data_IF_182580546984
#
_entry.id   IF_182580546984
#
_cell.length_a   1.000
_cell.length_b   1.000
_cell.length_c   1.000
_cell.angle_alpha   90.00
_cell.angle_beta   90.00
_cell.angle_gamma   90.00
#
_symmetry.space_group_name_H-M   'P 1'
#
loop_
_entity.id
_entity.type
_entity.pdbx_description
1 polymer ?
#
# COMPACT_ATOMS: atom_id res chain seq x y z
N UNK A 1 15.49 -54.48 -3.80
CA UNK A 1 16.60 -53.71 -4.59
C UNK A 1 16.15 -52.48 -4.33
N UNK A 2 15.22 -52.07 -3.67
CA UNK A 2 14.32 -50.50 -3.61
C UNK A 2 14.94 -49.71 -2.49
N UNK A 3 15.12 -49.94 -1.29
CA UNK A 3 15.31 -49.33 0.29
C UNK A 3 16.25 -48.34 -0.02
N UNK A 4 17.70 -48.82 -1.24
CA UNK A 4 19.31 -48.66 -0.60
C UNK A 4 19.74 -47.03 -1.33
N UNK A 5 18.06 -46.45 -2.26
CA UNK A 5 18.13 -45.72 -3.15
C UNK A 5 17.86 -44.75 -2.61
N UNK A 6 16.64 -44.41 -1.04
CA UNK A 6 15.75 -43.53 -0.85
C UNK A 6 16.67 -42.91 0.43
N UNK A 7 17.99 -43.38 1.06
CA UNK A 7 19.00 -43.11 2.07
C UNK A 7 20.18 -42.06 1.56
N UNK A 8 20.23 -42.15 0.21
CA UNK A 8 21.69 -41.36 -0.43
C UNK A 8 20.67 -39.98 -0.86
N UNK A 9 19.69 -39.74 -0.94
CA UNK A 9 18.68 -38.12 -1.61
C UNK A 9 17.98 -37.19 -0.39
N UNK A 10 18.03 -38.15 0.75
CA UNK A 10 18.32 -37.29 1.76
C UNK A 10 19.70 -36.94 2.68
N UNK A 11 20.75 -37.71 2.34
CA UNK A 11 21.85 -37.67 3.18
C UNK A 11 22.84 -35.88 2.94
N UNK A 12 21.92 -34.89 1.92
CA UNK A 12 22.96 -33.94 1.53
C UNK A 12 22.00 -31.97 1.72
N UNK A 13 21.29 -32.56 2.17
CA UNK A 13 20.47 -30.76 2.31
C UNK A 13 20.28 -30.24 4.13
N UNK A 14 21.01 -30.92 4.97
CA UNK A 14 20.96 -30.81 7.00
C UNK A 14 22.23 -30.10 7.22
N UNK A 15 23.20 -29.70 6.31
CA UNK A 15 24.37 -29.19 6.67
C UNK A 15 25.04 -27.53 6.16
N UNK A 16 23.80 -26.76 5.89
CA UNK A 16 23.39 -25.33 5.85
C UNK A 16 22.71 -25.25 6.96
N UNK A 17 22.49 -25.02 8.24
CA UNK A 17 22.14 -24.67 8.89
C UNK A 17 23.21 -23.74 9.46
N UNK A 18 23.57 -22.07 9.09
CA UNK A 18 24.32 -22.07 9.49
C UNK A 18 24.50 -21.56 11.13
N UNK A 19 25.57 -22.18 11.38
CA UNK A 19 25.17 -22.14 12.66
C UNK A 19 25.03 -20.67 13.50
N UNK A 20 24.46 -20.58 14.23
CA UNK A 20 23.83 -19.53 15.39
C UNK A 20 24.31 -18.00 14.45
N UNK A 21 23.64 -17.19 14.30
CA UNK A 21 23.40 -15.46 14.03
C UNK A 21 24.11 -14.91 15.47
N UNK A 22 25.53 -15.18 14.87
CA UNK A 22 27.11 -14.78 15.78
C UNK A 22 26.47 -12.80 15.90
N UNK A 23 25.81 -12.62 16.82
CA UNK A 23 25.53 -11.24 17.04
C UNK A 23 24.70 -10.19 16.09
N UNK A 24 23.30 -10.40 16.39
CA UNK A 24 22.17 -9.37 15.91
C UNK A 24 22.98 -7.98 16.29
N UNK A 25 23.17 -7.88 15.17
CA UNK A 25 23.62 -5.92 15.23
C UNK A 25 22.56 -4.84 15.65
N UNK A 26 22.23 -4.44 16.70
CA UNK A 26 21.42 -3.80 17.14
C UNK A 26 21.29 -2.41 16.65
N UNK A 27 21.76 -2.14 15.53
CA UNK A 27 21.96 -1.18 14.38
C UNK A 27 21.01 -1.13 13.02
N UNK A 28 19.87 -1.65 12.92
CA UNK A 28 18.78 -2.24 11.95
C UNK A 28 18.16 -0.26 11.84
N UNK A 29 17.57 0.70 12.40
CA UNK A 29 17.27 1.93 12.74
C UNK A 29 18.59 2.71 11.64
N UNK A 30 19.68 2.33 12.09
CA UNK A 30 20.87 3.10 11.29
C UNK A 30 21.35 2.57 9.62
N UNK A 31 20.94 1.64 9.65
CA UNK A 31 21.02 0.94 8.28
C UNK A 31 19.91 1.68 7.64
N UNK A 32 18.62 1.55 7.91
CA UNK A 32 17.46 2.18 7.06
C UNK A 32 17.73 3.31 7.09
N UNK A 33 17.87 4.27 7.62
CA UNK A 33 18.51 5.77 7.89
C UNK A 33 19.92 6.00 6.89
N UNK A 34 20.57 5.31 6.93
CA UNK A 34 22.19 5.27 5.99
C UNK A 34 21.44 4.80 4.85
N UNK A 35 20.52 3.63 4.27
CA UNK A 35 20.26 3.28 2.59
C UNK A 35 19.38 4.73 2.10
N UNK A 36 18.59 5.35 3.24
CA UNK A 36 17.24 6.23 2.46
C UNK A 36 18.15 7.73 2.02
N UNK A 37 19.65 7.84 3.12
CA UNK A 37 20.21 9.24 2.75
C UNK A 37 19.83 10.53 4.41
N UNK A 38 18.97 9.54 4.76
CA UNK A 38 18.59 10.61 6.18
C UNK A 38 19.38 10.90 7.64
N UNK A 39 20.87 10.07 7.43
CA UNK A 39 21.86 10.21 8.56
C UNK A 39 22.37 11.44 8.47
N UNK A 40 22.85 12.28 8.79
CA UNK A 40 23.77 13.64 8.30
C UNK A 40 25.19 13.05 7.96
N UNK A 41 26.26 13.92 7.95
CA UNK A 41 27.41 13.51 7.08
C UNK A 41 28.25 12.74 8.53
N UNK A 42 28.05 13.44 9.60
CA UNK A 42 28.79 12.36 10.80
C UNK A 42 28.21 11.75 10.97
N UNK A 43 26.91 11.09 10.89
CA UNK A 43 26.54 9.67 11.29
C UNK A 43 26.64 9.00 10.16
N UNK A 44 26.95 9.33 8.79
CA UNK A 44 27.42 8.57 7.47
C UNK A 44 28.65 8.29 7.30
N UNK A 45 29.63 8.76 8.61
CA UNK A 45 30.96 8.60 8.38
C UNK A 45 31.26 7.49 9.58
N UNK A 46 30.48 7.89 10.88
CA UNK A 46 30.35 6.77 11.70
C UNK A 46 29.65 5.09 11.55
N UNK A 47 28.64 5.18 10.46
CA UNK A 47 27.91 4.11 9.82
C UNK A 47 28.94 3.27 8.78
N UNK A 48 29.54 4.33 7.88
CA UNK A 48 30.54 3.51 7.19
C UNK A 48 31.78 3.09 7.96
N UNK A 49 32.26 3.41 8.75
CA UNK A 49 33.24 3.15 9.77
C UNK A 49 33.08 1.37 10.52
N UNK A 50 31.50 1.88 10.90
CA UNK A 50 31.35 0.64 11.40
C UNK A 50 31.00 -0.45 10.36
N UNK A 51 30.39 -0.12 9.27
CA UNK A 51 30.16 -1.06 7.86
C UNK A 51 31.45 -1.78 7.54
N UNK A 52 32.58 -1.31 8.02
CA UNK A 52 34.04 -1.79 7.29
C UNK A 52 34.36 -2.88 8.62
N UNK A 53 34.37 -2.75 9.94
CA UNK A 53 34.04 -3.60 11.02
C UNK A 53 33.17 -4.78 11.37
N UNK A 54 31.82 -4.23 11.06
CA UNK A 54 30.99 -5.42 11.10
C UNK A 54 30.34 -6.26 9.30
N UNK A 55 30.45 -7.30 10.27
CA UNK A 55 29.69 -8.50 8.45
C UNK A 55 28.40 -8.55 8.08
N UNK A 56 27.44 -8.61 9.52
CA UNK A 56 25.92 -8.81 9.44
C UNK A 56 25.63 -7.27 8.82
N UNK A 57 26.15 -6.25 8.96
CA UNK A 57 25.46 -4.77 8.53
C UNK A 57 26.13 -4.70 6.79
N UNK A 58 26.69 -5.29 6.67
CA UNK A 58 27.07 -5.36 4.91
C UNK A 58 26.82 -6.18 4.29
N UNK A 59 26.11 -7.20 5.09
CA UNK A 59 25.44 -8.13 4.13
C UNK A 59 23.58 -7.73 4.28
N UNK A 60 23.23 -6.81 5.50
CA UNK A 60 22.14 -6.39 5.06
C UNK A 60 21.84 -5.28 4.17
N UNK A 61 22.83 -4.58 4.38
CA UNK A 61 23.23 -3.25 3.50
C UNK A 61 22.83 -4.05 1.85
N UNK A 62 23.91 -4.77 1.72
CA UNK A 62 23.84 -5.50 -0.10
C UNK A 62 22.80 -6.16 0.07
N UNK A 63 21.62 -6.92 1.45
CA UNK A 63 20.31 -7.26 0.93
C UNK A 63 19.44 -6.18 0.06
N UNK A 64 19.31 -5.49 1.02
CA UNK A 64 18.43 -4.39 0.71
C UNK A 64 19.02 -3.08 -0.85
N UNK A 65 20.17 -3.58 -0.97
CA UNK A 65 20.67 -3.26 -2.21
C UNK A 65 19.87 -3.65 -3.68
N UNK A 66 19.55 -4.78 -3.03
CA UNK A 66 19.54 -5.89 -4.76
C UNK A 66 17.92 -5.78 -4.52
N UNK A 67 16.92 -5.47 -3.35
CA UNK A 67 15.65 -4.97 -3.58
C UNK A 67 15.09 -3.49 -3.61
N UNK A 68 16.32 -2.60 -4.13
CA UNK A 68 16.06 -1.23 -4.71
C UNK A 68 15.77 -1.25 -6.07
N UNK A 69 17.31 -2.26 -6.25
CA UNK A 69 17.05 -2.54 -7.62
C UNK A 69 16.20 -2.78 -8.64
N UNK A 70 15.61 -4.08 -8.17
CA UNK A 70 14.31 -4.75 -8.29
C UNK A 70 13.44 -3.84 -8.50
N UNK A 71 12.63 -2.80 -7.27
CA UNK A 71 12.08 -1.72 -7.35
C UNK A 71 12.04 -0.67 -8.43
N UNK A 72 13.53 -0.70 -8.69
CA UNK A 72 14.11 0.76 -10.01
C UNK A 72 13.52 -0.09 -10.96
N UNK A 73 14.21 -1.18 -11.29
CA UNK A 73 13.46 -2.37 -12.46
C UNK A 73 11.93 -1.94 -12.88
N UNK A 74 11.41 -2.71 -11.83
CA UNK A 74 9.99 -2.45 -11.65
C UNK A 74 9.05 -0.91 -12.22
N UNK A 75 9.91 0.24 -11.25
CA UNK A 75 9.33 1.38 -12.02
C UNK A 75 9.63 1.98 -13.06
N UNK A 76 10.42 1.64 -13.48
CA UNK A 76 11.34 1.31 -14.86
C UNK A 76 10.46 0.78 -15.93
N UNK A 77 9.84 -0.75 -15.22
CA UNK A 77 8.75 -1.10 -16.72
C UNK A 77 7.75 -0.68 -16.60
N UNK A 78 6.99 0.06 -15.29
CA UNK A 78 5.97 0.42 -15.14
C UNK A 78 5.54 2.02 -15.85
N UNK A 79 6.79 2.52 -15.85
CA UNK A 79 6.95 3.88 -16.49
C UNK A 79 7.01 3.15 -18.23
N UNK A 80 7.47 2.68 -18.57
CA UNK A 80 7.21 2.29 -20.19
C UNK A 80 5.87 1.78 -20.68
N UNK A 81 4.90 1.13 -19.44
CA UNK A 81 4.37 0.49 -19.98
C UNK A 81 2.95 1.24 -19.99
N UNK A 82 3.38 3.25 -19.27
CA UNK A 82 2.14 3.43 -19.46
C UNK A 82 2.20 4.32 -20.00
N UNK A 83 1.38 4.71 -21.01
CA UNK A 83 1.64 5.54 -22.34
C UNK A 83 1.65 6.81 -21.79
N UNK A 84 2.74 7.32 -22.29
CA UNK A 84 3.26 9.04 -21.89
C UNK A 84 2.07 9.47 -22.27
N UNK A 85 1.61 10.16 -20.98
CA UNK A 85 0.79 11.38 -21.07
C UNK A 85 1.29 12.66 -21.20
N UNK A 86 2.05 12.85 -22.05
CA UNK A 86 2.60 14.33 -22.35
C UNK A 86 3.71 15.16 -21.58
N UNK A 87 4.21 14.15 -20.91
CA UNK A 87 4.90 15.07 -19.84
C UNK A 87 6.51 14.52 -19.72
N UNK A 88 7.13 13.93 -20.15
CA UNK A 88 8.23 13.27 -20.02
C UNK A 88 8.89 14.21 -20.59
N UNK A 89 9.09 15.45 -21.33
CA UNK A 89 10.23 16.39 -22.11
C UNK A 89 10.23 17.47 -21.05
N UNK A 90 9.61 17.90 -20.17
CA UNK A 90 10.04 18.84 -19.57
C UNK A 90 10.84 18.99 -18.06
N UNK A 91 11.64 17.50 -17.63
CA UNK A 91 12.08 17.28 -16.43
C UNK A 91 13.26 16.40 -16.56
N UNK A 92 14.27 16.28 -17.61
CA UNK A 92 15.26 16.17 -18.46
C UNK A 92 16.22 17.19 -17.98
N UNK A 93 17.35 16.92 -16.57
CA UNK A 93 18.04 18.35 -16.87
C UNK A 93 19.37 17.94 -17.13
N UNK A 94 19.43 18.05 -18.52
CA UNK A 94 20.48 18.01 -18.60
C UNK A 94 21.25 19.47 -18.60
N UNK A 95 22.53 18.83 -18.17
CA UNK A 95 23.36 20.12 -17.24
C UNK A 95 23.89 21.11 -18.60
N UNK A 96 23.26 21.58 -18.83
CA UNK A 96 23.81 22.85 -20.08
C UNK A 96 24.16 23.74 -18.63
N UNK A 97 25.63 23.86 -19.04
CA UNK A 97 26.34 25.27 -17.89
C UNK A 97 26.12 26.54 -18.41
N UNK A 98 24.84 26.73 -19.17
CA UNK A 98 24.48 28.00 -18.71
C UNK A 98 24.02 29.12 -17.75
N UNK A 99 24.85 29.73 -17.40
CA UNK A 99 24.74 30.67 -16.34
C UNK A 99 23.21 31.37 -15.99
N UNK A 100 22.47 30.79 -15.67
CA UNK A 100 21.28 31.02 -15.34
C UNK A 100 21.27 32.60 -14.70
N UNK A 101 20.49 33.57 -15.50
CA UNK A 101 20.15 34.73 -14.18
C UNK A 101 19.43 34.11 -13.04
N UNK A 102 19.78 35.33 -12.03
CA UNK A 102 19.11 34.89 -10.59
C UNK A 102 18.23 35.53 -10.61
N UNK A 103 17.00 34.79 -11.23
CA UNK A 103 15.46 35.10 -11.38
C UNK A 103 15.06 34.54 -9.68
N UNK A 104 14.58 35.28 -9.38
CA UNK A 104 13.91 35.33 -8.01
C UNK A 104 12.73 33.89 -7.98
N UNK A 105 12.70 32.87 -7.74
CA UNK A 105 11.66 31.74 -7.88
C UNK A 105 10.73 32.18 -6.85
N UNK A 106 9.50 32.87 -7.68
CA UNK A 106 8.12 32.88 -6.33
C UNK A 106 8.14 31.89 -6.01
N UNK A 107 7.38 32.00 -4.33
CA UNK A 107 7.27 31.05 -3.62
C UNK A 107 6.06 29.77 -4.66
N UNK A 108 4.74 31.12 -5.09
CA UNK A 108 4.04 29.91 -6.02
C UNK A 108 4.35 29.03 -7.31
N UNK A 109 5.55 29.12 -7.79
CA UNK A 109 6.57 28.48 -8.49
C UNK A 109 6.70 27.03 -8.15
N UNK A 110 7.54 27.18 -6.97
CA UNK A 110 7.88 25.83 -6.57
C UNK A 110 6.54 25.20 -5.95
N UNK A 111 5.40 26.05 -5.63
CA UNK A 111 4.11 25.18 -5.11
C UNK A 111 3.69 24.54 -6.42
N UNK A 112 3.56 24.78 -7.54
CA UNK A 112 3.07 24.60 -8.69
C UNK A 112 4.06 23.20 -8.97
N UNK A 113 4.90 23.29 -9.00
CA UNK A 113 6.61 22.17 -9.10
C UNK A 113 6.04 21.03 -8.20
N UNK A 114 5.36 21.18 -7.12
CA UNK A 114 5.65 20.81 -5.71
C UNK A 114 4.07 19.43 -6.15
N UNK A 115 2.91 20.09 -7.11
CA UNK A 115 1.71 19.90 -7.25
C UNK A 115 1.84 19.11 -8.74
N UNK A 116 2.68 19.28 -9.18
CA UNK A 116 2.70 18.78 -10.65
C UNK A 116 3.42 16.84 -10.40
N UNK A 117 4.06 17.08 -9.72
CA UNK A 117 5.16 15.76 -9.09
C UNK A 117 4.05 14.94 -8.30
N UNK A 118 2.80 15.27 -7.52
CA UNK A 118 1.95 14.75 -7.08
C UNK A 118 1.29 14.00 -7.35
N UNK A 119 1.03 12.28 -6.84
CA UNK A 119 0.20 11.54 -7.77
C UNK A 119 -1.20 11.95 -8.02
N UNK A 120 -2.02 11.64 -8.97
CA UNK A 120 -3.01 12.02 -9.94
C UNK A 120 -4.36 11.85 -8.18
N UNK A 121 -3.96 10.92 -7.40
CA UNK A 121 -5.13 10.77 -6.93
C UNK A 121 -5.01 12.23 -5.67
N UNK A 122 -3.83 12.68 -5.23
CA UNK A 122 -3.85 13.45 -4.62
C UNK A 122 -4.47 14.52 -5.06
N UNK A 123 -4.09 14.50 -6.87
CA UNK A 123 -4.58 15.74 -7.43
C UNK A 123 -6.16 15.75 -7.27
N UNK A 124 -6.79 14.83 -7.64
CA UNK A 124 -8.52 14.30 -7.01
C UNK A 124 -9.04 14.73 -6.18
N UNK A 125 -7.93 14.53 -5.10
CA UNK A 125 -8.00 15.22 -3.76
C UNK A 125 -8.67 16.56 -3.71
N UNK A 126 -7.89 17.19 -3.58
CA UNK A 126 -7.66 18.55 -3.87
C UNK A 126 -8.17 19.05 -4.36
N UNK A 127 -8.74 18.85 -5.66
CA UNK A 127 -9.93 19.52 -6.43
C UNK A 127 -11.13 19.34 -5.52
N UNK A 128 -11.18 18.25 -5.24
CA UNK A 128 -12.33 17.97 -4.51
C UNK A 128 -12.46 18.84 -2.87
N UNK A 129 -11.60 18.67 -2.51
CA UNK A 129 -11.54 19.83 -1.29
C UNK A 129 -11.37 20.96 -1.22
N UNK A 130 -11.20 21.64 -2.57
CA UNK A 130 -11.60 23.00 -3.48
C UNK A 130 -12.53 22.79 -3.66
N UNK A 131 -13.58 22.64 -4.12
CA UNK A 131 -14.82 22.53 -4.55
C UNK A 131 -16.02 22.23 -3.08
N UNK A 132 -15.56 21.49 -2.72
CA UNK A 132 -16.53 21.68 -1.15
C UNK A 132 -16.02 22.73 -0.32
N UNK A 133 -14.92 23.59 -0.51
CA UNK A 133 -14.79 24.78 0.67
C UNK A 133 -15.29 26.20 -0.60
N UNK A 134 -15.41 26.03 -1.85
CA UNK A 134 -15.94 26.74 -2.13
C UNK A 134 -17.27 26.76 -2.75
N UNK A 135 -17.86 25.64 -2.52
CA UNK A 135 -19.64 25.14 -1.95
C UNK A 135 -20.09 25.96 -0.83
N UNK A 136 -19.23 25.22 0.37
CA UNK A 136 -19.21 26.07 1.63
C UNK A 136 -19.11 27.29 1.88
N UNK A 137 -18.00 27.98 1.02
CA UNK A 137 -18.14 29.36 0.83
C UNK A 137 -19.45 30.19 0.23
N UNK A 138 -19.67 29.71 -1.26
CA UNK A 138 -20.71 30.08 -1.57
C UNK A 138 -22.54 30.27 -0.50
N UNK A 139 -22.28 28.69 0.04
CA UNK A 139 -23.62 28.32 0.77
C UNK A 139 -23.43 29.70 1.98
N UNK A 140 -22.58 29.86 2.52
CA UNK A 140 -22.21 30.96 3.99
C UNK A 140 -22.35 32.54 3.88
N UNK A 141 -22.39 32.73 2.24
CA UNK A 141 -22.59 33.75 1.42
C UNK A 141 -23.94 34.16 1.18
N UNK A 142 -24.43 33.08 0.74
CA UNK A 142 -26.37 32.59 0.93
C UNK A 142 -26.61 32.52 2.04
N UNK A 143 -26.19 33.06 3.21
CA UNK A 143 -26.58 32.37 4.64
C UNK A 143 -27.74 31.17 4.73
N UNK A 144 -27.58 30.11 4.05
CA UNK A 144 -27.90 29.05 3.92
C UNK A 144 -27.97 28.29 5.38
N UNK A 145 -29.34 28.07 6.24
CA UNK A 145 -29.11 27.83 7.20
C UNK A 145 -29.53 26.19 6.88
N UNK A 146 -28.14 25.40 7.31
CA UNK A 146 -28.02 23.58 6.62
C UNK A 146 -29.25 23.24 8.47
N UNK A 147 -30.27 23.07 8.23
CA UNK A 147 -30.53 22.08 9.46
C UNK A 147 -30.31 20.86 9.54
N UNK A 148 -29.84 20.01 10.25
CA UNK A 148 -30.29 18.36 9.74
C UNK A 148 -31.16 18.66 11.42
N UNK A 149 -32.14 17.49 10.93
CA UNK A 149 -33.57 16.84 11.87
C UNK A 149 -33.14 15.07 11.36
N UNK A 150 -34.38 15.19 12.53
CA UNK A 150 -34.53 13.50 12.30
C UNK A 150 -35.23 12.96 11.03
N UNK A 151 -35.65 13.61 10.18
CA UNK A 151 -36.48 14.00 8.71
C UNK A 151 -35.69 13.43 7.84
N UNK A 152 -34.06 14.35 8.12
CA UNK A 152 -32.96 14.51 6.99
C UNK A 152 -32.22 15.66 6.82
N UNK A 153 -31.76 16.15 5.65
CA UNK A 153 -31.02 17.47 5.60
C UNK A 153 -32.56 18.64 5.00
N UNK A 154 -32.53 19.48 5.57
CA UNK A 154 -33.23 20.12 5.31
C UNK A 154 -32.41 22.16 4.73
N UNK A 155 -32.15 22.23 3.57
CA UNK A 155 -31.55 23.42 3.26
C UNK A 155 -32.67 24.63 2.90
N UNK A 156 -32.53 25.38 3.67
CA UNK A 156 -33.74 26.77 3.59
C UNK A 156 -32.91 27.95 2.92
N UNK A 157 -32.68 27.85 1.45
CA UNK A 157 -31.94 28.82 0.71
C UNK A 157 -33.35 29.97 0.80
N UNK A 158 -33.86 30.87 1.89
CA UNK A 158 -34.86 32.01 1.76
C UNK A 158 -34.32 33.52 1.94
N UNK A 159 -34.00 34.07 0.92
CA UNK A 159 -33.88 35.85 1.14
C UNK A 159 -35.05 36.23 1.91
N UNK A 160 -34.51 36.40 3.08
CA UNK A 160 -35.57 36.86 4.22
C UNK A 160 -36.00 38.34 3.89
N UNK A 161 -36.81 39.01 3.47
CA UNK A 161 -37.11 40.03 3.04
C UNK A 161 -37.07 40.79 4.63
N UNK A 162 -36.60 41.68 4.53
CA UNK A 162 -36.41 41.94 6.49
C UNK A 162 -37.97 42.58 6.87
N UNK A 163 -38.52 42.37 6.83
CA UNK A 163 -40.10 42.71 7.71
C UNK A 163 -40.70 41.71 9.08
N UNK A 164 -39.77 41.31 9.73
CA UNK A 164 -40.18 40.68 11.51
C UNK A 164 -39.84 40.92 12.34
N UNK A 165 -39.62 42.26 13.06
CA UNK A 165 -38.96 42.52 14.08
C UNK A 165 -40.11 42.19 15.34
N UNK A 166 -40.77 40.63 15.81
CA UNK A 166 -41.23 40.09 16.46
C UNK A 166 -40.60 38.56 16.58
N UNK A 167 -40.07 38.33 17.58
CA UNK A 167 -39.29 36.90 18.56
C UNK A 167 -37.93 36.63 18.37
N UNK A 168 -37.56 37.29 19.12
CA UNK A 168 -35.44 37.83 19.22
C UNK A 168 -35.89 36.92 20.72
N UNK A 169 -37.04 36.24 21.31
CA UNK A 169 -37.04 35.43 22.69
C UNK A 169 -37.27 33.87 22.92
N UNK A 170 -37.26 33.36 21.51
CA UNK A 170 -37.44 31.79 22.04
C UNK A 170 -36.49 30.96 21.86
N UNK A 171 -35.17 31.47 20.94
CA UNK A 171 -34.63 30.32 20.31
C UNK A 171 -33.06 29.92 21.77
N UNK A 172 -32.91 31.12 22.45
CA UNK A 172 -32.23 30.97 23.81
C UNK A 172 -32.63 30.10 24.62
N UNK A 173 -33.84 28.69 24.52
CA UNK A 173 -34.10 28.34 25.80
C UNK A 173 -33.20 26.97 25.72
N UNK A 174 -32.04 26.98 26.29
CA UNK A 174 -30.81 26.18 26.54
C UNK A 174 -30.95 24.95 26.58
N UNK A 175 -30.40 23.80 25.93
CA UNK A 175 -30.01 22.78 25.96
C UNK A 175 -29.67 22.57 27.58
N UNK A 176 -30.18 22.32 28.17
CA UNK A 176 -30.22 22.25 30.00
C UNK A 176 -29.17 21.21 30.34
N UNK A 177 -27.95 21.58 31.19
CA UNK A 177 -27.00 20.63 31.27
C UNK A 177 -26.94 19.19 31.47
N UNK A 178 -28.11 18.46 32.06
CA UNK A 178 -28.25 16.68 32.13
C UNK A 178 -29.17 16.74 31.07
N UNK A 179 -29.45 17.33 30.51
CA UNK A 179 -29.48 16.38 28.39
C UNK A 179 -28.41 16.35 27.88
N UNK A 180 -27.54 17.51 28.19
CA UNK A 180 -26.39 17.17 27.22
C UNK A 180 -25.45 16.00 27.99
N UNK A 181 -25.62 16.25 29.38
CA UNK A 181 -24.82 14.76 30.30
C UNK A 181 -25.54 13.07 29.86
N UNK A 182 -26.82 13.32 29.57
CA UNK A 182 -27.77 12.19 29.11
C UNK A 182 -27.13 11.72 28.10
N UNK A 183 -27.21 12.85 26.57
CA UNK A 183 -26.53 12.31 25.45
C UNK A 183 -25.35 11.97 25.43
N UNK A 184 -23.95 12.29 26.39
CA UNK A 184 -22.75 11.67 26.92
C UNK A 184 -22.98 10.15 27.43
N UNK A 185 -23.70 10.33 27.88
CA UNK A 185 -24.00 8.64 28.81
C UNK A 185 -24.49 7.90 27.92
N UNK A 186 -25.27 8.50 26.97
CA UNK A 186 -25.67 7.30 25.57
C UNK A 186 -24.82 7.02 24.86
N UNK A 187 -24.44 8.25 24.30
CA UNK A 187 -23.13 7.76 23.11
C UNK A 187 -21.80 7.14 24.13
N UNK A 188 -21.57 7.20 25.43
CA UNK A 188 -20.52 6.61 25.82
C UNK A 188 -21.15 4.42 25.88
N UNK A 189 -22.27 4.40 26.10
CA UNK A 189 -22.91 3.12 25.89
C UNK A 189 -22.57 2.32 24.69
N UNK A 190 -22.96 3.20 23.63
CA UNK A 190 -22.78 2.84 22.14
C UNK A 190 -21.75 2.46 21.66
N UNK A 191 -20.65 3.46 22.13
CA UNK A 191 -19.10 3.21 21.99
C UNK A 191 -18.58 1.92 22.46
N UNK A 192 -19.17 2.24 23.72
CA UNK A 192 -18.94 0.51 24.37
C UNK A 192 -19.03 -0.71 23.76
N UNK A 193 -20.41 -0.84 23.44
CA UNK A 193 -20.79 -2.07 23.02
C UNK A 193 -20.13 -1.89 21.46
N UNK A 194 -20.22 -0.84 20.67
CA UNK A 194 -19.33 -1.65 19.77
C UNK A 194 -17.77 -2.16 19.85
N UNK A 195 -17.22 -1.09 20.43
CA UNK A 195 -16.09 -1.99 21.15
C UNK A 195 -15.82 -3.28 21.54
N UNK A 196 -16.94 -3.44 21.96
CA UNK A 196 -17.19 -4.94 22.35
C UNK A 196 -17.42 -6.17 21.28
N UNK A 197 -18.26 -5.45 19.95
CA UNK A 197 -18.24 -6.22 19.06
C UNK A 197 -16.66 -6.68 18.15
N UNK A 198 -16.52 -5.25 18.32
CA UNK A 198 -15.06 -5.51 17.13
C UNK A 198 -14.26 -6.37 18.66
N UNK A 199 -14.21 -6.24 19.52
CA UNK A 199 -13.18 -7.34 20.49
C UNK A 199 -13.74 -9.08 20.29
N UNK A 200 -15.19 -9.24 20.13
CA UNK A 200 -15.61 -10.57 19.75
C UNK A 200 -15.32 -10.54 18.55
N UNK A 201 -15.64 -9.94 17.37
CA UNK A 201 -14.84 -10.36 16.11
C UNK A 201 -13.37 -10.86 16.02
N UNK A 202 -12.48 -10.15 16.48
CA UNK A 202 -11.32 -10.15 16.50
C UNK A 202 -11.02 -11.72 16.82
N UNK A 203 -11.72 -11.37 18.16
CA UNK A 203 -11.30 -12.97 18.95
C UNK A 203 -11.84 -14.29 18.25
N UNK A 204 -12.76 -14.10 17.52
CA UNK A 204 -13.39 -15.25 16.19
C UNK A 204 -12.34 -15.28 15.23
N UNK A 205 -11.60 -14.29 14.73
CA UNK A 205 -11.11 -14.42 13.77
C UNK A 205 -9.78 -15.19 13.79
N UNK A 206 -8.67 -14.49 15.19
CA UNK A 206 -7.84 -15.31 15.76
C UNK A 206 -8.31 -16.89 15.74
N UNK A 207 -9.68 -17.40 16.69
CA UNK A 207 -9.92 -18.48 16.92
C UNK A 207 -10.35 -19.45 15.49
N UNK A 208 -10.45 -18.75 14.18
CA UNK A 208 -10.91 -19.39 12.84
C UNK A 208 -9.68 -19.60 12.27
N UNK A 209 -8.44 -18.85 12.16
CA UNK A 209 -7.23 -18.70 11.64
C UNK A 209 -6.12 -20.12 12.62
N UNK A 210 -6.57 -20.27 13.65
CA UNK A 210 -6.13 -21.28 14.78
C UNK A 210 -6.29 -22.90 14.23
N UNK A 211 -7.68 -22.61 14.14
CA UNK A 211 -8.73 -24.31 12.84
C UNK A 211 -7.66 -24.14 12.00
N UNK A 212 -7.63 -23.23 11.11
CA UNK A 212 -7.42 -23.67 9.64
C UNK A 212 -5.65 -24.26 9.65
N UNK A 213 -4.83 -23.58 10.60
CA UNK A 213 -3.49 -23.74 11.06
C UNK A 213 -3.52 -25.27 11.37
N UNK A 214 -4.66 -25.75 12.41
CA UNK A 214 -4.87 -27.32 12.87
C UNK A 214 -5.30 -27.86 11.60
N UNK A 215 -6.28 -27.79 10.11
CA UNK A 215 -6.17 -28.37 9.30
C UNK A 215 -5.08 -29.15 9.04
N UNK A 216 -4.78 -27.41 8.70
CA UNK A 216 -2.97 -28.00 8.01
C UNK A 216 -2.31 -29.14 8.35
N UNK A 217 -1.96 -29.04 9.70
CA UNK A 217 -0.95 -30.17 10.15
C UNK A 217 -1.63 -31.29 10.68
N UNK A 218 -2.51 -31.37 10.78
CA UNK A 218 -3.26 -32.65 10.68
C UNK A 218 -4.10 -33.50 8.94
N UNK A 219 -3.57 -32.63 7.80
CA UNK A 219 -3.68 -33.46 6.68
C UNK A 219 -2.95 -34.34 6.34
N UNK A 220 -2.33 -35.30 6.57
CA UNK A 220 -1.61 -36.39 6.33
C UNK A 220 -1.05 -35.79 4.83
N UNK A 221 0.14 -36.10 4.47
CA UNK A 221 0.55 -35.96 3.50
C UNK A 221 0.83 -37.01 2.31
N UNK A 222 -0.33 -37.84 2.27
CA UNK A 222 -1.01 -38.70 1.36
C UNK A 222 -1.11 -38.82 -0.25
N UNK A 223 -0.59 -37.75 -0.70
CA UNK A 223 -0.80 -37.75 -2.23
C UNK A 223 0.38 -37.87 -3.03
N UNK A 224 1.44 -38.20 -2.01
CA UNK A 224 2.69 -38.43 -3.18
C UNK A 224 3.13 -39.74 -3.65
N UNK A 225 1.71 -40.69 -3.42
CA UNK A 225 2.73 -42.32 -3.57
C UNK A 225 1.26 -42.70 -4.55
N UNK A 226 0.09 -42.16 -5.37
CA UNK A 226 0.02 -42.35 -6.71
C UNK A 226 0.13 -42.26 -8.37
N UNK A 227 1.32 -41.22 -8.53
CA UNK A 227 2.26 -40.72 -9.76
C UNK A 227 2.76 -41.53 -10.13
N UNK A 228 3.91 -42.97 -10.38
CA UNK A 228 4.43 -43.51 -10.62
C UNK A 228 4.07 -44.56 -11.33
N UNK A 229 2.69 -44.87 -12.14
CA UNK A 229 2.56 -45.89 -12.85
C UNK A 229 1.71 -45.21 -14.06
N UNK A 230 1.46 -44.49 -14.65
CA UNK A 230 1.06 -43.56 -15.60
C UNK A 230 2.28 -42.75 -16.87
N UNK A 231 3.87 -43.06 -16.86
CA UNK A 231 4.39 -42.06 -17.67
C UNK A 231 5.60 -43.38 -18.35
N UNK A 232 5.45 -44.76 -18.68
CA UNK A 232 5.99 -45.61 -18.98
C UNK A 232 5.30 -46.29 -20.23
N UNK A 233 4.64 -44.99 -21.37
CA UNK A 233 4.45 -45.60 -22.54
C UNK A 233 4.51 -44.61 -23.50
N UNK A 234 5.16 -43.92 -24.20
CA UNK A 234 5.45 -43.24 -25.50
C UNK A 234 6.56 -42.82 -25.26
N UNK A 235 8.12 -43.62 -26.24
CA UNK A 235 9.03 -43.03 -26.55
C UNK A 235 8.87 -43.50 -28.19
N UNK A 236 8.83 -42.78 -29.36
CA UNK A 236 9.32 -42.96 -30.67
C UNK A 236 8.78 -41.26 -30.99
N UNK A 237 9.65 -40.44 -31.40
CA UNK A 237 9.66 -39.86 -32.70
C UNK A 237 11.14 -39.73 -32.86
N UNK A 238 11.42 -40.00 -34.17
CA UNK A 238 13.04 -39.77 -34.57
C UNK A 238 13.54 -38.44 -35.22
N UNK A 239 14.60 -38.02 -34.57
CA UNK A 239 15.45 -36.61 -35.18
C UNK A 239 15.10 -36.47 -36.94
N UNK A 240 14.65 -34.93 -37.15
CA UNK A 240 15.48 -34.05 -38.44
C UNK A 240 15.05 -33.06 -38.24
N UNK A 241 15.95 -32.33 -38.87
CA UNK A 241 15.51 -31.00 -39.55
C UNK A 241 15.15 -29.79 -38.68
N UNK A 242 16.32 -28.35 -38.89
CA UNK A 242 16.42 -27.49 -39.29
C UNK A 242 16.44 -26.17 -38.48
N UNK A 243 16.94 -24.92 -38.49
CA UNK A 243 17.09 -23.86 -37.89
C UNK A 243 15.78 -23.20 -38.63
N UNK A 244 15.10 -21.91 -38.11
CA UNK A 244 14.92 -20.98 -38.86
C UNK A 244 13.18 -20.58 -38.73
N UNK A 245 12.49 -20.00 -38.14
CA UNK A 245 11.37 -19.16 -38.15
C UNK A 245 10.75 -19.42 -36.72
N UNK A 246 10.93 -18.49 -35.61
CA UNK A 246 9.81 -18.00 -34.61
C UNK A 246 10.16 -16.76 -34.64
N UNK A 247 9.75 -15.43 -35.36
CA UNK A 247 9.68 -14.50 -34.52
C UNK A 247 7.69 -14.20 -34.81
N UNK A 248 7.12 -13.45 -33.53
CA UNK A 248 5.82 -13.26 -33.51
C UNK A 248 4.56 -14.50 -33.49
N UNK A 249 4.43 -13.78 -32.09
CA UNK A 249 3.82 -14.68 -31.30
C UNK A 249 3.69 -14.72 -29.80
N UNK A 250 3.04 -13.29 -29.51
CA UNK A 250 2.86 -13.22 -27.90
C UNK A 250 1.29 -13.25 -27.63
N UNK A 251 0.98 -14.45 -27.77
CA UNK A 251 -0.32 -14.87 -26.84
C UNK A 251 -0.25 -14.36 -25.31
N UNK A 252 -0.65 -13.08 -25.27
CA UNK A 252 -1.06 -12.79 -23.81
C UNK A 252 -2.48 -13.24 -23.81
N UNK A 253 -3.00 -13.55 -24.42
CA UNK A 253 -4.69 -14.26 -24.04
C UNK A 253 -4.86 -15.56 -23.59
N UNK A 254 -4.01 -15.97 -22.29
CA UNK A 254 -4.19 -17.16 -22.09
C UNK A 254 -4.07 -17.18 -20.41
N UNK A 255 -3.92 -15.88 -19.66
CA UNK A 255 -4.19 -15.70 -18.53
C UNK A 255 -6.08 -15.72 -18.28
N UNK A 256 -5.97 -16.43 -17.22
CA UNK A 256 -7.72 -16.28 -16.54
C UNK A 256 -8.31 -14.83 -15.95
N UNK A 257 -9.10 -14.52 -16.72
CA UNK A 257 -9.52 -12.78 -16.21
C UNK A 257 -9.77 -13.00 -14.71
N UNK A 258 -9.84 -12.30 -13.95
CA UNK A 258 -9.82 -11.83 -12.61
C UNK A 258 -11.43 -12.21 -12.12
N UNK A 259 -11.91 -12.02 -13.37
CA UNK A 259 -13.50 -12.33 -13.23
C UNK A 259 -13.95 -13.69 -12.97
N UNK A 260 -13.16 -14.73 -13.53
CA UNK A 260 -13.50 -16.38 -13.48
C UNK A 260 -13.51 -16.36 -12.09
N UNK A 261 -12.47 -16.04 -11.50
CA UNK A 261 -11.88 -16.34 -10.02
C UNK A 261 -13.04 -15.59 -8.94
N UNK A 262 -14.12 -14.82 -9.27
CA UNK A 262 -14.35 -14.27 -8.25
C UNK A 262 -15.91 -14.69 -8.45
N UNK A 263 -16.29 -15.38 -9.49
CA UNK A 263 -17.54 -15.94 -9.97
C UNK A 263 -17.61 -17.46 -8.88
N UNK A 264 -17.15 -18.38 -8.56
CA UNK A 264 -16.81 -19.35 -7.54
C UNK A 264 -17.17 -18.61 -6.02
N UNK A 265 -17.23 -17.71 -5.84
CA UNK A 265 -17.11 -17.32 -4.24
C UNK A 265 -18.50 -16.86 -3.68
N UNK A 266 -19.21 -16.85 -4.42
CA UNK A 266 -20.62 -16.49 -4.19
C UNK A 266 -21.73 -18.15 -4.18
#
# INVERSE_FOLDING_TARGET
MTKKFRDELTGGIDAHRPAERGSECSRDEEVVAYLYGETNDGEAARFTQHLAACASCREEVAAFGVVRERIGEWRAEAVRLTPSLGISDAISPTPKLAKAPARRRSAGAALREFFALSPWWMQAGTAATALILCVLAALSFARAEVRWDESGVALMTGARDSSEKTNEATILRGVTQSQVDEMIATHAREVGALHQELQQKEASLIAAQQKLSEVERTQPQTVMASGKERRRRNTRVPASRTPDSYLAGNSEEDLPRLYDLLRDVN
#
